data_IF_647282115731
#
_entry.id   IF_647282115731
#
_cell.length_a   1.000
_cell.length_b   1.000
_cell.length_c   1.000
_cell.angle_alpha   90.00
_cell.angle_beta   90.00
_cell.angle_gamma   90.00
#
_symmetry.space_group_name_H-M   'P 1'
#
loop_
_entity.id
_entity.type
_entity.pdbx_description
1 polymer ?
#
# COMPACT_ATOMS: atom_id res chain seq x y z
N UNK A 1 16.49 -6.69 10.74
CA UNK A 1 16.19 -5.95 9.40
C UNK A 1 14.98 -5.26 10.43
N UNK A 2 14.88 -3.91 10.07
CA UNK A 2 13.81 -2.97 10.75
C UNK A 2 12.65 -2.80 9.36
N UNK A 3 11.74 -3.06 9.57
CA UNK A 3 10.71 -3.06 8.63
C UNK A 3 10.52 -1.25 7.90
N UNK A 4 10.20 -1.26 6.77
CA UNK A 4 10.20 -0.17 6.05
C UNK A 4 9.00 0.06 5.07
N UNK A 5 7.99 0.59 5.61
CA UNK A 5 6.33 0.72 4.94
C UNK A 5 6.66 1.08 3.38
N UNK A 6 5.95 0.40 2.57
CA UNK A 6 5.56 0.68 1.50
C UNK A 6 4.68 1.33 1.03
N UNK A 7 4.56 3.01 0.68
CA UNK A 7 3.30 3.41 0.45
C UNK A 7 3.29 3.97 -1.02
N UNK A 8 1.65 3.31 -1.36
CA UNK A 8 1.16 3.63 -3.18
C UNK A 8 0.37 5.43 -2.54
N UNK A 9 0.82 6.30 -3.46
CA UNK A 9 0.33 7.52 -3.27
C UNK A 9 -0.47 8.35 -4.58
N UNK A 10 -1.86 8.08 -4.50
CA UNK A 10 -2.55 8.57 -5.60
C UNK A 10 -2.68 10.50 -5.70
N UNK A 11 -2.51 10.93 -6.59
CA UNK A 11 -2.52 12.16 -6.62
C UNK A 11 -2.86 13.08 -8.07
N UNK A 12 -3.90 13.60 -7.62
CA UNK A 12 -4.62 14.62 -9.07
C UNK A 12 -3.40 15.54 -9.90
N UNK A 13 -3.05 15.69 -11.34
CA UNK A 13 -2.66 16.28 -11.53
C UNK A 13 -2.83 17.75 -11.28
N UNK A 14 -3.50 18.40 -11.36
CA UNK A 14 -3.87 20.01 -11.17
C UNK A 14 -3.61 20.39 -9.32
N UNK A 15 -4.03 19.83 -8.37
CA UNK A 15 -3.45 20.55 -7.38
C UNK A 15 -2.52 19.53 -6.00
N UNK A 16 -2.66 18.27 -6.19
CA UNK A 16 -2.21 17.00 -5.43
C UNK A 16 -0.91 17.37 -6.20
N UNK A 17 -0.11 17.00 -7.58
CA UNK A 17 0.77 16.71 -8.20
C UNK A 17 2.02 18.00 -7.80
N UNK A 18 0.94 19.03 -8.35
CA UNK A 18 1.82 20.60 -7.95
C UNK A 18 2.05 20.64 -6.93
N UNK A 19 1.28 20.23 -5.23
CA UNK A 19 1.89 19.92 -4.12
C UNK A 19 2.69 19.02 -3.45
N UNK A 20 2.87 18.40 -4.91
CA UNK A 20 4.14 17.53 -4.84
C UNK A 20 5.25 18.20 -5.16
N UNK A 21 5.33 19.05 -6.63
CA UNK A 21 6.12 19.40 -7.30
C UNK A 21 6.93 20.48 -6.20
N UNK A 22 5.99 21.54 -5.37
CA UNK A 22 6.19 22.17 -4.65
C UNK A 22 7.27 21.69 -3.64
N UNK A 23 6.78 20.15 -2.80
CA UNK A 23 7.34 20.04 -2.10
C UNK A 23 8.90 19.85 -2.04
N UNK A 24 9.01 19.20 -3.44
CA UNK A 24 10.10 19.19 -4.31
C UNK A 24 10.92 20.62 -4.45
N UNK A 25 10.59 21.76 -5.03
CA UNK A 25 11.10 22.59 -5.07
C UNK A 25 11.60 23.29 -3.81
N UNK A 26 10.50 22.62 -2.64
CA UNK A 26 10.81 23.53 -1.75
C UNK A 26 11.92 22.43 -0.57
N UNK A 27 12.64 21.66 -1.40
CA UNK A 27 13.30 20.77 -1.05
C UNK A 27 12.97 20.04 0.39
N UNK A 28 12.10 20.09 0.60
CA UNK A 28 10.97 18.89 1.85
C UNK A 28 11.19 17.45 1.32
N UNK A 29 11.87 17.26 2.53
CA UNK A 29 12.03 15.72 2.64
C UNK A 29 10.79 14.59 2.81
N UNK A 30 10.40 13.44 2.18
CA UNK A 30 9.82 12.59 2.68
C UNK A 30 10.36 11.50 2.30
N UNK A 31 9.83 10.01 2.93
CA UNK A 31 10.90 8.98 3.03
C UNK A 31 10.57 8.20 1.23
N UNK A 32 11.41 8.25 0.52
CA UNK A 32 11.54 7.37 -0.99
C UNK A 32 10.23 5.85 -1.41
N UNK A 33 10.03 5.71 0.29
CA UNK A 33 9.23 4.24 0.33
C UNK A 33 7.84 4.88 -0.29
N UNK A 34 7.84 6.12 -0.40
CA UNK A 34 5.78 6.89 -1.08
C UNK A 34 6.35 7.06 -2.64
N UNK A 35 5.31 6.18 -3.20
CA UNK A 35 5.72 5.64 -4.74
C UNK A 35 4.66 6.54 -5.57
N UNK A 36 4.62 7.74 -6.17
CA UNK A 36 3.40 8.37 -6.88
C UNK A 36 3.08 8.49 -7.89
N UNK A 37 1.08 8.24 -8.00
CA UNK A 37 0.75 7.79 -9.04
C UNK A 37 -0.07 8.71 -9.31
N UNK A 38 0.17 9.55 -10.84
CA UNK A 38 -0.35 10.18 -11.46
C UNK A 38 -2.17 9.94 -12.19
N UNK A 39 -2.84 10.89 -11.48
CA UNK A 39 -4.11 10.66 -11.94
C UNK A 39 -4.84 11.97 -12.57
N UNK A 40 -5.28 11.81 -13.52
CA UNK A 40 -5.80 13.46 -14.15
C UNK A 40 -7.06 14.16 -12.70
N UNK A 41 -7.65 13.25 -12.15
CA UNK A 41 -8.72 13.80 -11.01
C UNK A 41 -8.48 12.67 -10.42
N UNK A 42 -8.44 13.38 -8.91
CA UNK A 42 -9.19 11.62 -7.89
C UNK A 42 -10.44 11.22 -7.96
N UNK A 43 -11.14 12.04 -8.82
CA UNK A 43 -12.63 11.50 -9.62
C UNK A 43 -12.33 9.84 -10.62
N UNK A 44 -11.03 9.89 -11.06
CA UNK A 44 -10.51 8.88 -11.38
C UNK A 44 -10.61 7.60 -10.67
N UNK A 45 -10.08 8.18 -9.25
CA UNK A 45 -9.63 6.76 -8.43
C UNK A 45 -10.93 5.62 -8.03
N UNK A 46 -11.17 4.64 -7.89
CA UNK A 46 -12.07 3.51 -7.85
C UNK A 46 -11.23 3.20 -6.84
N UNK A 47 -11.98 2.20 -6.00
CA UNK A 47 -12.12 1.27 -4.85
C UNK A 47 -11.01 0.30 -5.27
N UNK A 48 -11.46 -0.11 -6.79
CA UNK A 48 -10.20 -1.57 -7.02
C UNK A 48 -8.69 -0.64 -7.19
N UNK A 49 -8.79 0.00 -7.27
CA UNK A 49 -7.27 0.80 -6.83
C UNK A 49 -6.62 0.89 -5.93
N UNK A 50 -7.38 1.23 -4.99
CA UNK A 50 -6.98 1.42 -3.21
C UNK A 50 -6.59 -0.03 -2.96
N UNK A 51 -7.59 -0.95 -2.93
CA UNK A 51 -7.61 -2.44 -2.81
C UNK A 51 -6.52 -3.12 -3.22
N UNK A 52 -5.99 -3.15 -4.47
CA UNK A 52 -5.19 -3.67 -5.48
C UNK A 52 -3.38 -3.24 -5.16
N UNK A 53 -3.47 -1.80 -4.30
CA UNK A 53 -2.11 -1.24 -4.19
C UNK A 53 -2.30 -2.45 -2.69
N UNK A 54 -2.84 -3.09 -1.78
CA UNK A 54 -2.37 -3.17 -1.51
C UNK A 54 -2.09 -5.06 -1.21
N UNK A 55 -2.65 -5.70 -2.57
CA UNK A 55 -2.23 -6.83 -2.85
C UNK A 55 -1.08 -6.71 -3.45
N UNK A 56 -0.29 -5.68 -4.55
CA UNK A 56 0.92 -5.25 -5.10
C UNK A 56 1.79 -4.82 -4.15
N UNK A 57 1.53 -5.27 -2.52
CA UNK A 57 2.80 -5.00 -1.58
C UNK A 57 3.08 -3.80 -0.64
N UNK A 58 1.44 -3.01 -1.16
CA UNK A 58 1.43 -1.91 -0.15
C UNK A 58 1.09 -1.60 1.15
N UNK A 59 2.00 -1.11 2.32
CA UNK A 59 1.62 -0.97 3.23
C UNK A 59 0.77 -0.33 3.76
N UNK A 60 0.71 1.02 3.26
CA UNK A 60 -0.50 2.24 3.14
C UNK A 60 -0.88 2.66 2.03
N UNK A 61 -1.71 3.74 2.10
CA UNK A 61 -2.24 4.38 0.88
C UNK A 61 -2.37 5.48 1.03
N UNK A 62 -1.94 6.90 0.48
CA UNK A 62 -2.23 8.24 0.17
C UNK A 62 -2.57 8.12 -0.97
N UNK A 63 -4.21 9.90 -0.66
CA UNK A 63 -4.80 10.03 -1.82
C UNK A 63 -4.69 11.34 -1.67
N UNK A 64 -3.76 12.09 -2.40
CA UNK A 64 -3.79 13.76 -2.86
C UNK A 64 -4.50 14.45 -3.69
N UNK A 65 -5.49 15.15 -3.04
CA UNK A 65 -6.66 15.97 -3.52
C UNK A 65 -6.79 17.26 -4.04
N UNK A 66 -7.54 18.12 -4.54
CA UNK A 66 -7.87 19.49 -4.55
C UNK A 66 -8.62 19.56 -3.33
N UNK A 67 -8.39 20.84 -2.42
CA UNK A 67 -9.15 21.21 -1.63
C UNK A 67 -11.02 21.24 -1.50
N UNK A 68 -11.93 20.64 -1.36
CA UNK A 68 -13.05 20.47 -1.30
C UNK A 68 -13.55 21.74 -1.79
N UNK A 69 -14.76 22.24 -2.84
CA UNK A 69 -15.45 23.19 -3.43
C UNK A 69 -14.27 23.89 -4.40
N UNK A 70 -13.02 22.91 -4.50
CA UNK A 70 -12.27 23.63 -5.39
C UNK A 70 -11.69 22.74 -6.48
N UNK A 71 -12.10 21.88 -6.41
CA UNK A 71 -11.81 20.53 -7.68
C UNK A 71 -12.28 21.31 -8.59
N UNK A 72 -11.04 21.27 -9.59
CA UNK A 72 -10.72 21.28 -11.21
C UNK A 72 -11.85 20.54 -11.84
N UNK A 73 -12.44 19.08 -11.58
CA UNK A 73 -13.53 18.80 -12.12
C UNK A 73 -14.89 18.63 -11.26
N UNK A 74 -14.93 19.78 -10.71
CA UNK A 74 -16.38 20.44 -9.84
C UNK A 74 -16.45 19.36 -8.11
N UNK A 75 -16.75 18.32 -8.69
CA UNK A 75 -16.94 17.04 -7.93
C UNK A 75 -16.02 16.09 -7.29
N UNK A 76 -14.65 15.64 -8.47
CA UNK A 76 -14.39 14.93 -8.36
C UNK A 76 -13.83 14.37 -7.14
N UNK A 77 -13.36 15.32 -6.37
CA UNK A 77 -12.47 15.01 -5.03
C UNK A 77 -13.80 14.54 -3.83
N UNK A 78 -14.80 14.97 -4.28
CA UNK A 78 -16.04 14.51 -3.09
C UNK A 78 -16.37 13.01 -3.29
N UNK A 79 -16.39 12.84 -5.01
CA UNK A 79 -16.40 10.94 -5.13
C UNK A 79 -15.75 10.34 -4.91
N UNK A 80 -14.37 10.79 -4.72
CA UNK A 80 -13.12 10.13 -4.22
C UNK A 80 -13.37 9.86 -2.61
N UNK A 81 -13.28 10.91 -2.26
CA UNK A 81 -13.84 10.95 -0.38
C UNK A 81 -14.69 9.87 0.42
N UNK A 82 -15.88 9.77 -1.11
CA UNK A 82 -16.48 8.58 -0.59
C UNK A 82 -16.22 7.19 -0.81
N UNK A 83 -15.67 7.25 -1.66
CA UNK A 83 -14.77 5.73 -2.52
C UNK A 83 -13.57 5.68 -0.73
N UNK A 84 -12.67 6.44 -0.90
CA UNK A 84 -11.94 6.50 0.42
C UNK A 84 -12.50 5.48 1.88
N UNK A 85 -13.56 6.32 1.82
CA UNK A 85 -14.68 6.23 3.64
C UNK A 85 -14.97 5.10 3.38
N UNK A 86 -15.70 4.37 2.33
CA UNK A 86 -15.88 3.05 1.93
C UNK A 86 -14.61 2.06 2.09
N UNK A 87 -13.70 2.44 1.51
CA UNK A 87 -12.55 1.07 1.44
C UNK A 87 -12.27 1.25 2.90
N UNK A 88 -12.13 2.29 3.43
CA UNK A 88 -11.76 2.01 5.15
C UNK A 88 -12.77 1.29 5.59
N UNK A 89 -13.96 1.21 5.86
CA UNK A 89 -14.98 0.71 6.38
C UNK A 89 -14.68 -0.97 5.80
N UNK A 90 -14.58 -1.55 4.75
CA UNK A 90 -13.77 -2.60 4.19
C UNK A 90 -12.82 -3.19 5.05
N UNK A 91 -11.79 -2.77 4.96
CA UNK A 91 -10.57 -2.94 5.65
C UNK A 91 -10.72 -3.35 7.15
N UNK A 92 -11.92 -2.27 8.07
CA UNK A 92 -12.34 -2.81 8.74
C UNK A 92 -12.95 -4.04 9.50
N UNK A 93 -13.82 -3.92 8.26
CA UNK A 93 -14.99 -5.34 8.11
C UNK A 93 -14.01 -6.62 8.60
N UNK A 94 -12.65 -6.72 7.52
CA UNK A 94 -11.95 -7.92 7.60
C UNK A 94 -10.71 -7.86 8.08
N UNK A 95 -10.91 -6.46 9.67
CA UNK A 95 -10.11 -7.02 10.62
C UNK A 95 -8.46 -6.10 10.43
N UNK A 96 -8.94 -5.43 9.36
CA UNK A 96 -7.30 -4.34 9.06
C UNK A 96 -7.96 -3.31 9.63
N UNK A 97 -6.90 -2.04 9.76
CA UNK A 97 -6.88 -0.86 10.22
C UNK A 97 -7.45 0.32 8.83
N UNK A 98 -7.95 0.75 9.43
CA UNK A 98 -8.41 1.81 8.83
C UNK A 98 -7.38 3.14 7.89
N UNK A 99 -6.36 3.43 8.94
CA UNK A 99 -5.53 4.42 8.86
C UNK A 99 -4.35 4.00 8.28
N UNK A 100 -4.48 2.88 7.67
CA UNK A 100 -4.01 2.33 6.33
C UNK A 100 -3.79 3.16 5.34
N UNK A 101 -5.40 3.78 5.11
CA UNK A 101 -5.14 4.45 3.95
C UNK A 101 -5.95 5.85 4.36
N UNK A 102 -5.39 6.96 3.95
CA UNK A 102 -5.27 8.23 3.86
C UNK A 102 -5.76 9.24 2.95
N UNK A 103 -6.78 10.20 3.12
CA UNK A 103 -7.07 11.06 2.00
C UNK A 103 -6.85 12.57 2.87
N UNK A 104 -6.05 13.32 1.79
CA UNK A 104 -5.96 15.02 2.17
C UNK A 104 -5.94 15.96 1.04
N UNK A 105 -6.72 16.68 1.12
CA UNK A 105 -6.74 17.90 0.25
C UNK A 105 -6.30 19.25 0.60
N UNK A 106 -5.61 19.41 -0.92
CA UNK A 106 -4.22 20.36 -1.06
C UNK A 106 -4.27 21.36 -1.89
N UNK A 107 -4.50 23.01 -1.78
CA UNK A 107 -4.12 23.31 -3.13
C UNK A 107 -2.50 23.11 -3.42
N UNK A 108 -2.28 23.54 -5.00
CA UNK A 108 -1.05 23.47 -5.78
C UNK A 108 0.57 24.30 -4.64
N UNK A 109 0.13 25.16 -3.85
CA UNK A 109 1.60 25.57 -3.33
C UNK A 109 1.66 25.14 -1.92
N UNK A 110 0.67 23.94 -1.08
CA UNK A 110 1.06 23.12 -0.08
C UNK A 110 1.82 21.89 0.15
N UNK A 111 3.06 22.33 -0.56
CA UNK A 111 4.04 21.44 -0.32
C UNK A 111 4.34 20.74 1.16
N UNK A 112 4.52 21.81 2.24
CA UNK A 112 4.98 21.59 3.33
C UNK A 112 3.94 20.89 4.13
N UNK A 113 2.81 20.51 3.17
CA UNK A 113 1.73 19.75 3.80
C UNK A 113 1.66 18.34 3.85
N UNK A 114 2.02 18.36 2.18
CA UNK A 114 2.15 17.11 1.84
C UNK A 114 3.12 16.37 1.93
N UNK A 115 4.26 16.52 1.85
CA UNK A 115 5.51 16.08 2.87
C UNK A 115 5.30 16.07 4.41
N UNK A 116 4.69 17.04 4.82
CA UNK A 116 4.31 16.31 6.26
C UNK A 116 3.22 15.15 6.62
N UNK A 117 2.24 14.91 6.04
CA UNK A 117 1.40 13.79 5.87
C UNK A 117 1.77 12.68 4.54
N UNK A 118 2.60 12.94 4.12
CA UNK A 118 3.32 11.85 3.94
C UNK A 118 4.31 11.11 4.89
N UNK A 119 5.16 11.75 5.40
CA UNK A 119 5.59 11.65 6.94
C UNK A 119 4.98 11.03 7.41
N UNK A 120 4.00 11.63 8.22
CA UNK A 120 2.73 11.26 9.07
C UNK A 120 2.59 10.01 8.79
N UNK A 121 1.82 9.27 7.53
CA UNK A 121 1.42 8.27 7.06
C UNK A 121 2.45 7.14 7.13
N UNK A 122 4.00 7.47 6.51
CA UNK A 122 5.09 6.09 7.01
C UNK A 122 5.05 5.71 8.23
N UNK A 123 5.54 6.84 9.33
CA UNK A 123 5.08 6.65 10.68
C UNK A 123 3.96 5.59 11.26
N UNK A 124 2.95 6.13 11.08
CA UNK A 124 1.80 5.58 11.08
C UNK A 124 1.81 4.06 10.97
N UNK A 125 1.59 3.91 9.94
CA UNK A 125 2.04 2.41 8.90
C UNK A 125 3.22 1.25 9.55
N UNK A 126 4.03 2.66 10.11
CA UNK A 126 5.20 1.84 10.99
C UNK A 126 4.97 1.08 12.26
N UNK A 127 4.16 1.72 12.83
CA UNK A 127 3.46 1.58 13.81
C UNK A 127 2.46 0.04 13.82
N UNK A 128 1.86 0.50 12.66
CA UNK A 128 0.96 -0.83 11.98
C UNK A 128 1.26 -2.41 11.81
N UNK A 129 2.71 -1.99 11.53
CA UNK A 129 3.47 -3.09 10.81
C UNK A 129 2.96 -3.18 9.27
N UNK A 130 3.54 -4.40 8.51
CA UNK A 130 3.51 -4.78 7.20
C UNK A 130 2.19 -5.12 7.32
N UNK A 131 1.67 -5.42 5.76
CA UNK A 131 0.04 -5.34 5.64
C UNK A 131 0.35 -6.62 5.39
N UNK A 132 -0.57 -7.44 5.67
CA UNK A 132 -0.81 -8.68 5.65
C UNK A 132 -1.46 -9.21 4.41
N UNK A 133 -2.11 -8.40 3.81
CA UNK A 133 -2.60 -8.39 2.00
C UNK A 133 -1.53 -8.09 0.74
N UNK A 134 -0.38 -8.10 1.24
CA UNK A 134 0.88 -7.67 0.11
C UNK A 134 0.81 -9.45 -0.55
N UNK A 135 2.07 -9.65 -0.92
CA UNK A 135 2.51 -11.14 -1.89
C UNK A 135 2.79 -11.91 -1.16
N UNK A 136 2.66 -11.52 0.23
CA UNK A 136 3.19 -13.07 1.24
C UNK A 136 1.53 -13.95 1.25
N UNK A 137 0.95 -12.71 1.11
CA UNK A 137 -1.20 -12.92 1.59
C UNK A 137 -1.89 -13.58 0.23
N UNK A 138 -1.48 -13.82 -1.25
CA UNK A 138 -1.91 -14.24 -2.11
C UNK A 138 -2.21 -16.14 -1.92
N UNK A 139 -3.02 -16.60 -2.29
CA UNK A 139 -3.68 -18.50 -2.04
C UNK A 139 -2.33 -19.06 -2.65
N UNK A 140 -2.00 -18.13 -3.87
CA UNK A 140 -0.91 -18.96 -4.55
C UNK A 140 0.92 -18.69 -3.88
N UNK A 141 1.09 -17.85 -2.85
CA UNK A 141 1.95 -17.82 -2.09
C UNK A 141 1.87 -18.16 -0.96
N UNK A 142 0.79 -18.58 -0.13
CA UNK A 142 0.30 -19.20 0.72
C UNK A 142 0.54 -21.26 0.38
N UNK A 143 0.13 -21.36 -0.82
CA UNK A 143 0.86 -22.42 -1.01
C UNK A 143 2.36 -22.63 -1.39
N UNK A 144 2.53 -22.02 -1.83
CA UNK A 144 4.37 -22.13 -2.12
C UNK A 144 5.14 -21.70 -0.54
N UNK A 145 4.45 -21.20 0.34
CA UNK A 145 5.13 -21.06 1.54
C UNK A 145 5.15 -22.43 2.41
N UNK A 146 3.97 -23.42 2.23
CA UNK A 146 3.67 -24.34 2.77
C UNK A 146 4.64 -25.65 2.20
N UNK A 147 5.32 -25.28 1.17
CA UNK A 147 5.97 -26.78 0.29
C UNK A 147 7.84 -26.53 1.00
N UNK A 148 7.67 -25.53 1.64
CA UNK A 148 9.14 -25.33 2.17
C UNK A 148 9.70 -25.76 4.00
N UNK A 149 8.87 -26.84 4.27
CA UNK A 149 9.40 -27.67 5.26
C UNK A 149 10.74 -28.69 5.05
N UNK A 150 11.68 -28.29 5.93
CA UNK A 150 12.96 -29.11 5.58
C UNK A 150 12.99 -30.54 5.69
N UNK A 151 12.78 -31.21 4.91
CA UNK A 151 12.84 -32.45 4.60
C UNK A 151 13.54 -33.52 6.08
N UNK A 152 12.80 -33.92 6.79
CA UNK A 152 13.49 -34.71 7.71
C UNK A 152 13.72 -35.66 7.09
N UNK A 153 14.76 -36.04 6.76
CA UNK A 153 15.87 -37.11 6.03
C UNK A 153 14.63 -38.77 6.95
N UNK A 154 14.62 -39.33 6.23
CA UNK A 154 13.91 -40.52 7.22
C UNK A 154 15.47 -41.09 6.69
N UNK A 155 16.09 -41.99 7.09
CA UNK A 155 17.02 -42.74 6.87
C UNK A 155 16.61 -44.08 6.91
N UNK A 156 16.16 -45.00 5.62
CA UNK A 156 15.64 -46.06 4.98
C UNK A 156 17.27 -46.76 5.59
N UNK A 157 17.30 -47.59 6.94
CA UNK A 157 17.89 -48.89 7.01
C UNK A 157 17.73 -49.63 6.13
N UNK A 158 18.47 -50.09 4.40
CA UNK A 158 18.38 -51.28 4.33
C UNK A 158 19.23 -52.45 4.73
N UNK A 159 18.62 -53.26 5.62
CA UNK A 159 19.29 -54.32 6.42
C UNK A 159 19.58 -55.24 4.84
N UNK A 160 21.14 -55.63 4.98
CA UNK A 160 21.71 -56.47 4.26
C UNK A 160 21.67 -58.14 4.55
N UNK A 161 21.26 -58.81 3.08
CA UNK A 161 20.94 -60.39 3.27
C UNK A 161 20.95 -60.71 1.64
N UNK A 162 21.84 -61.00 1.46
CA UNK A 162 23.03 -62.30 1.26
C UNK A 162 21.95 -63.78 1.09
N UNK A 163 22.16 -64.12 -0.18
CA UNK A 163 21.24 -65.86 -0.35
C UNK A 163 21.35 -65.67 -1.50
N UNK A 164 22.28 -66.69 -1.73
CA UNK A 164 22.87 -67.59 -2.96
C UNK A 164 22.14 -68.52 -3.27
N UNK A 165 21.99 -69.18 -5.05
CA UNK A 165 21.71 -70.15 -5.24
C UNK A 165 20.84 -71.15 -5.40
N UNK A 166 19.72 -71.05 -6.87
CA UNK A 166 19.97 -72.61 -7.38
C UNK A 166 19.29 -72.00 -8.68
#
# INVERSE_FOLDING_TARGET
MSFEPEITAFSCIYCGYTAIDTAGALHLSYPASVKIVRLPCTGKLDALYLLSSFEQGADGVLVVACPLGNCHHVRGNERARARVEHVQELLKSIGLESDRVKMVFVSGGQGATVAREANALVTRVRELGPSPLGAAGHPASIAAQASVAPGRQLRNHVASGHGSLA
#
